data_IF_649320544251
#
_entry.id   IF_649320544251
#
_cell.length_a   1.000
_cell.length_b   1.000
_cell.length_c   1.000
_cell.angle_alpha   90.00
_cell.angle_beta   90.00
_cell.angle_gamma   90.00
#
_symmetry.space_group_name_H-M   'P 1'
#
loop_
_entity.id
_entity.type
_entity.pdbx_description
1 polymer ?
#
# COMPACT_ATOMS: atom_id res chain seq x y z
N UNK A 1 -0.07 33.27 35.48
CA UNK A 1 -1.00 31.99 35.17
C UNK A 1 -0.90 31.87 32.90
N UNK A 2 0.21 31.96 33.23
CA UNK A 2 0.25 31.86 31.23
C UNK A 2 1.00 30.98 30.68
N UNK A 3 1.78 29.59 31.20
CA UNK A 3 2.26 28.68 30.74
C UNK A 3 1.87 27.07 30.77
N UNK A 4 0.16 26.99 30.81
CA UNK A 4 -0.30 25.56 30.26
C UNK A 4 -0.79 25.17 29.31
N UNK A 5 -0.37 26.23 28.40
CA UNK A 5 -1.04 26.34 26.38
C UNK A 5 -0.06 25.77 25.75
N UNK A 6 1.16 25.67 25.93
CA UNK A 6 2.10 25.21 24.81
C UNK A 6 1.87 23.61 25.28
N UNK A 7 1.74 23.34 26.18
CA UNK A 7 2.08 21.55 26.35
C UNK A 7 1.03 20.69 25.75
N UNK A 8 -0.23 21.36 25.50
CA UNK A 8 -1.80 21.13 24.60
C UNK A 8 -1.30 20.26 22.83
N UNK A 9 -0.42 20.98 22.64
CA UNK A 9 -0.32 21.34 20.60
C UNK A 9 1.14 20.40 20.45
N UNK A 10 1.76 20.29 21.66
CA UNK A 10 2.72 18.57 21.22
C UNK A 10 2.20 17.17 20.82
N UNK A 11 1.03 17.23 21.94
CA UNK A 11 0.53 15.76 21.66
C UNK A 11 -0.14 15.42 20.33
N UNK A 12 -0.76 16.44 19.67
CA UNK A 12 -1.32 16.31 18.66
C UNK A 12 -0.76 15.81 17.41
N UNK A 13 0.97 16.02 17.80
CA UNK A 13 1.87 16.25 16.14
C UNK A 13 2.44 14.40 16.37
N UNK A 14 1.79 13.51 17.32
CA UNK A 14 2.06 12.19 17.03
C UNK A 14 1.26 11.48 16.07
N UNK A 15 -0.31 11.70 15.65
CA UNK A 15 -0.71 10.80 15.21
C UNK A 15 -0.95 10.94 13.49
N UNK A 16 0.86 11.21 13.18
CA UNK A 16 0.79 11.01 11.91
C UNK A 16 1.01 9.28 11.33
N UNK A 17 -0.17 9.14 10.87
CA UNK A 17 -0.70 8.09 9.89
C UNK A 17 0.37 6.88 10.16
N UNK A 18 0.00 6.13 11.03
CA UNK A 18 0.01 5.02 10.76
C UNK A 18 -1.15 4.33 10.16
N UNK A 19 -1.17 4.21 8.57
CA UNK A 19 -2.05 3.94 8.08
C UNK A 19 -2.28 2.17 8.34
N UNK A 20 -2.67 1.62 9.20
CA UNK A 20 -2.76 0.47 9.70
C UNK A 20 -3.29 -0.45 8.16
N UNK A 21 -2.42 -1.77 8.55
CA UNK A 21 -2.94 -2.43 6.95
C UNK A 21 -4.14 -3.12 7.24
N UNK A 22 -4.86 -2.75 5.81
CA UNK A 22 -6.43 -3.57 5.77
C UNK A 22 -6.27 -5.30 5.89
N UNK A 23 -6.64 -5.69 6.61
CA UNK A 23 -6.91 -7.14 7.15
C UNK A 23 -7.83 -7.63 7.15
N UNK A 24 -8.77 -8.18 5.70
CA UNK A 24 -9.92 -8.22 5.22
C UNK A 24 -10.13 -9.59 5.33
N UNK A 25 -9.67 -10.49 6.21
CA UNK A 25 -9.93 -11.76 6.43
C UNK A 25 -9.01 -12.92 4.88
N UNK A 26 -9.59 -13.59 5.24
CA UNK A 26 -9.24 -15.50 4.27
C UNK A 26 -9.44 -15.12 2.90
N UNK A 27 -8.40 -15.09 1.99
CA UNK A 27 -8.95 -15.18 0.75
C UNK A 27 -9.04 -15.91 -0.45
N UNK A 28 -10.08 -16.78 -0.27
CA UNK A 28 -10.49 -17.69 -1.59
C UNK A 28 -10.28 -16.92 -3.04
N UNK A 29 -10.64 -15.76 -3.00
CA UNK A 29 -10.61 -14.34 -3.91
C UNK A 29 -9.74 -13.65 -3.92
N UNK A 30 -8.97 -12.89 -4.93
CA UNK A 30 -8.48 -11.03 -4.57
C UNK A 30 -9.16 -10.29 -4.56
N UNK A 31 -9.04 -9.48 -3.17
CA UNK A 31 -9.56 -8.39 -2.63
C UNK A 31 -8.93 -6.91 -2.43
N UNK A 32 -7.75 -7.22 -2.55
CA UNK A 32 -6.88 -6.78 -2.78
C UNK A 32 -6.54 -5.56 -4.24
N UNK A 33 -6.42 -4.23 -4.71
CA UNK A 33 -5.59 -3.79 -5.91
C UNK A 33 -4.40 -2.72 -5.13
N UNK A 34 -3.12 -3.10 -4.84
CA UNK A 34 -2.26 -2.44 -4.63
C UNK A 34 -1.46 -1.53 -5.55
N UNK A 35 -0.87 -0.21 -5.44
CA UNK A 35 -0.06 0.34 -5.80
C UNK A 35 1.26 0.26 -5.28
N UNK A 36 2.06 -0.24 -6.55
CA UNK A 36 3.53 -0.45 -6.31
C UNK A 36 3.85 -1.21 -5.26
N UNK A 37 5.08 -1.77 -4.98
CA UNK A 37 5.26 -2.53 -3.69
C UNK A 37 6.50 -3.37 -4.22
N UNK A 38 6.86 -3.92 -2.96
CA UNK A 38 8.53 -4.92 -3.22
C UNK A 38 8.51 -6.09 -2.63
N UNK A 39 8.65 -7.23 -2.71
CA UNK A 39 8.75 -8.38 -2.04
C UNK A 39 10.40 -9.08 -1.54
N UNK A 40 10.90 -8.94 -0.38
CA UNK A 40 12.62 -9.36 -0.42
C UNK A 40 12.25 -10.63 -0.23
N UNK A 41 13.13 -11.46 -1.29
CA UNK A 41 13.30 -13.21 -1.16
C UNK A 41 14.58 -13.31 -0.95
N UNK A 42 15.15 -14.56 -0.16
CA UNK A 42 16.14 -14.75 -0.25
C UNK A 42 16.50 -16.10 -1.48
N UNK A 43 18.01 -15.68 -1.80
CA UNK A 43 18.37 -16.24 -3.20
C UNK A 43 19.63 -16.88 -2.45
N UNK A 44 20.29 -18.28 -3.21
CA UNK A 44 21.66 -18.53 -2.76
C UNK A 44 22.81 -17.75 -2.77
N UNK A 45 22.80 -16.53 -3.58
CA UNK A 45 23.69 -15.16 -3.14
C UNK A 45 23.61 -14.15 -2.79
N UNK A 46 22.38 -14.38 -1.72
CA UNK A 46 21.54 -13.23 -0.58
C UNK A 46 20.45 -12.75 -0.99
N UNK A 47 20.14 -11.87 -0.82
CA UNK A 47 18.57 -11.13 -0.06
C UNK A 47 18.48 -10.45 -2.12
N UNK A 48 17.24 -10.46 -2.70
CA UNK A 48 16.67 -9.98 -3.73
C UNK A 48 15.50 -9.19 -3.11
N UNK A 49 15.06 -7.67 -4.03
CA UNK A 49 14.13 -7.10 -3.54
C UNK A 49 13.19 -7.62 -5.15
N UNK A 50 12.30 -7.56 -5.33
CA UNK A 50 11.72 -7.44 -6.45
C UNK A 50 10.64 -6.72 -6.48
N UNK A 51 10.65 -5.95 -6.91
CA UNK A 51 10.00 -4.14 -7.65
C UNK A 51 8.42 -5.17 -7.98
N UNK A 52 7.34 -4.51 -7.51
CA UNK A 52 5.69 -4.74 -8.20
C UNK A 52 5.45 -2.99 -8.47
N UNK A 53 5.74 -3.03 -10.10
CA UNK A 53 5.73 -1.67 -10.91
C UNK A 53 4.25 -1.75 -11.01
N UNK A 54 2.97 -0.71 -10.89
CA UNK A 54 2.03 -0.48 -11.51
C UNK A 54 0.98 -0.85 -10.52
N UNK A 55 -0.50 -0.64 -10.90
CA UNK A 55 -1.28 -1.93 -10.30
C UNK A 55 -1.05 -3.15 -10.36
N UNK A 56 -1.62 -3.83 -9.11
CA UNK A 56 -1.75 -5.29 -9.45
C UNK A 56 -2.80 -5.53 -8.42
N UNK A 57 -3.65 -7.14 -8.71
CA UNK A 57 -4.58 -7.55 -7.70
C UNK A 57 -4.26 -8.45 -7.06
N UNK A 58 -4.07 -8.52 -5.91
CA UNK A 58 -3.95 -9.05 -4.58
C UNK A 58 -5.11 -10.11 -4.06
N UNK A 59 -4.75 -11.42 -3.53
CA UNK A 59 -5.29 -11.54 -2.04
C UNK A 59 -4.96 -11.79 -0.85
N UNK A 60 -3.23 -11.13 -0.97
CA UNK A 60 -2.97 -10.91 0.63
C UNK A 60 -3.10 -9.42 0.71
N UNK A 61 -3.17 -9.10 1.77
CA UNK A 61 -3.09 -7.87 2.20
C UNK A 61 -1.63 -6.77 1.28
N UNK A 62 -2.06 -5.65 1.07
CA UNK A 62 -1.25 -5.11 -0.11
C UNK A 62 0.04 -4.63 0.80
N UNK A 63 0.26 -4.64 1.90
CA UNK A 63 1.77 -4.77 3.52
C UNK A 63 2.72 -5.80 3.26
N UNK A 64 1.79 -7.06 2.38
CA UNK A 64 2.81 -7.86 2.31
C UNK A 64 3.65 -7.32 0.98
N UNK A 65 3.45 -6.54 0.23
CA UNK A 65 4.47 -5.87 -0.76
C UNK A 65 4.90 -4.63 0.03
N UNK A 66 4.83 -4.65 0.99
CA UNK A 66 5.67 -2.86 1.05
C UNK A 66 4.99 -1.95 0.13
N UNK A 67 3.40 -2.26 -0.15
CA UNK A 67 2.58 -0.97 -0.71
C UNK A 67 2.44 -0.04 0.20
N UNK A 68 2.46 1.15 -0.13
CA UNK A 68 2.05 2.25 0.66
C UNK A 68 0.78 3.07 0.07
N UNK A 69 0.00 2.58 -1.19
CA UNK A 69 -1.20 2.72 -1.52
C UNK A 69 -1.91 1.43 -2.38
N UNK A 70 -2.84 1.45 -1.46
CA UNK A 70 -4.28 0.59 -1.80
C UNK A 70 -5.20 0.62 -1.87
N UNK A 71 -6.21 -0.26 -2.47
CA UNK A 71 -7.77 -0.47 -1.57
C UNK A 71 -8.20 -1.51 -1.61
N UNK A 72 -8.84 -1.79 -0.66
CA UNK A 72 -9.64 -3.27 0.02
C UNK A 72 -11.06 -2.81 -0.81
N UNK A 73 -11.20 -4.26 -0.98
CA UNK A 73 -12.77 -4.22 -1.27
C UNK A 73 -13.00 -5.75 -0.89
N UNK A 74 -14.49 -5.57 -0.11
CA UNK A 74 -14.80 -6.66 0.65
C UNK A 74 -15.50 -7.48 -0.08
N UNK A 75 -15.99 -6.74 -1.69
CA UNK A 75 -17.00 -7.95 -2.78
C UNK A 75 -16.02 -8.06 -3.69
N UNK A 76 -15.79 -8.96 -4.27
CA UNK A 76 -14.62 -9.18 -5.02
C UNK A 76 -14.87 -9.00 -6.76
N UNK A 77 -16.40 -9.09 -6.85
CA UNK A 77 -16.67 -8.25 -8.36
C UNK A 77 -16.68 -6.87 -8.50
N UNK A 78 -15.88 -6.05 -7.51
CA UNK A 78 -15.53 -4.54 -7.80
C UNK A 78 -14.17 -4.41 -8.01
N UNK A 79 -13.50 -5.73 -7.87
CA UNK A 79 -11.94 -5.66 -8.29
C UNK A 79 -11.63 -5.35 -9.75
N UNK A 80 -11.80 -6.15 -10.68
CA UNK A 80 -11.79 -5.83 -11.90
C UNK A 80 -12.58 -4.60 -12.67
N UNK A 81 -13.38 -3.30 -11.99
CA UNK A 81 -13.36 -2.10 -12.39
C UNK A 81 -12.71 -1.47 -11.35
N UNK A 82 -11.86 -1.68 -10.20
CA UNK A 82 -11.02 -1.12 -9.80
C UNK A 82 -9.67 -1.32 -9.94
N UNK A 83 -9.39 -2.20 -10.27
CA UNK A 83 -7.93 -2.26 -10.96
C UNK A 83 -7.98 -1.74 -12.47
N UNK A 84 -9.03 -1.45 -13.18
CA UNK A 84 -9.01 -1.14 -14.29
C UNK A 84 -8.87 0.64 -14.26
N UNK A 85 -9.80 1.19 -13.15
CA UNK A 85 -9.50 2.55 -12.69
C UNK A 85 -7.80 2.53 -12.22
N UNK A 86 -7.44 2.07 -11.53
CA UNK A 86 -6.09 1.76 -10.83
C UNK A 86 -4.95 2.23 -12.17
N UNK A 87 -5.18 1.61 -12.83
CA UNK A 87 -3.72 1.07 -14.31
C UNK A 87 -5.30 2.28 -15.38
N UNK A 88 -5.79 3.33 -15.33
CA UNK A 88 -5.83 4.27 -16.16
C UNK A 88 -5.87 5.28 -15.54
N UNK A 89 -5.88 5.94 -14.45
CA UNK A 89 -5.43 6.91 -13.44
C UNK A 89 -3.68 6.46 -12.75
N UNK A 90 -3.19 5.57 -13.09
CA UNK A 90 -1.87 5.39 -12.92
C UNK A 90 -0.81 7.02 -13.53
N UNK A 91 -0.27 7.04 -12.73
CA UNK A 91 0.41 8.45 -13.17
C UNK A 91 2.05 8.74 -13.67
N UNK A 92 2.19 7.23 -13.65
CA UNK A 92 3.68 6.97 -14.14
C UNK A 92 3.47 6.32 -15.12
N UNK A 93 4.06 6.33 -16.22
CA UNK A 93 4.54 5.44 -17.59
C UNK A 93 5.41 4.48 -17.11
N UNK A 94 5.23 3.61 -18.37
CA UNK A 94 6.49 2.46 -17.85
C UNK A 94 7.95 3.10 -18.45
N UNK A 95 8.59 2.93 -17.44
CA UNK A 95 10.36 3.84 -17.51
C UNK A 95 10.08 4.86 -17.12
N UNK A 96 9.27 5.42 -16.26
CA UNK A 96 9.18 6.83 -15.54
C UNK A 96 9.36 6.65 -14.12
N UNK A 97 9.81 5.64 -13.31
CA UNK A 97 10.15 5.39 -11.97
C UNK A 97 11.15 5.58 -11.92
N UNK A 98 11.21 6.49 -10.44
CA UNK A 98 12.55 6.53 -9.92
C UNK A 98 12.89 5.44 -9.13
N UNK A 99 14.08 4.46 -9.19
CA UNK A 99 14.02 3.81 -7.89
C UNK A 99 14.96 4.00 -6.74
N UNK A 100 13.59 4.04 -5.86
CA UNK A 100 14.20 4.60 -4.13
C UNK A 100 14.64 3.82 -3.87
#
# INVERSE_FOLDING_TARGET
MKIIILSGLMLIMNFIHAQGCIEGGKPDQPRYVCFDGRTLEPTETGLVWNAKRGCFVSSLPCCAYNATHYAFYPTPEKIGAAYARCRHDYPFRLGEMQTH
#
